data_IF_026099995717
#
_entry.id   IF_026099995717
#
_cell.length_a   1.000
_cell.length_b   1.000
_cell.length_c   1.000
_cell.angle_alpha   90.00
_cell.angle_beta   90.00
_cell.angle_gamma   90.00
#
_symmetry.space_group_name_H-M   'P 1'
#
loop_
_entity.id
_entity.type
_entity.pdbx_description
1 polymer ?
#
# COMPACT_ATOMS: atom_id res chain seq x y z
N UNK A 1 -0.17 12.34 -2.62
CA UNK A 1 -0.85 10.76 -2.49
C UNK A 1 0.15 10.38 -2.19
N UNK A 2 0.05 9.54 -0.96
CA UNK A 2 1.31 8.69 -0.08
C UNK A 2 0.58 8.14 0.98
N UNK A 3 -1.18 8.45 1.40
CA UNK A 3 -1.65 7.95 2.71
C UNK A 3 -1.14 6.07 2.91
N UNK A 4 -1.07 5.36 1.85
CA UNK A 4 -0.79 3.85 1.58
C UNK A 4 1.15 3.95 2.19
N UNK A 5 1.04 4.94 1.96
CA UNK A 5 2.53 4.70 2.34
C UNK A 5 3.30 4.46 4.12
N UNK A 6 1.83 5.70 4.72
CA UNK A 6 1.91 5.68 6.18
C UNK A 6 1.37 4.51 6.95
N UNK A 7 0.56 3.96 6.14
CA UNK A 7 -0.55 2.27 6.57
C UNK A 7 0.00 1.41 6.56
N UNK A 8 0.87 1.25 5.15
CA UNK A 8 1.99 -0.50 5.14
C UNK A 8 3.24 0.66 4.78
N UNK A 9 3.89 0.41 5.18
CA UNK A 9 5.59 1.38 4.37
C UNK A 9 6.46 0.31 4.36
N UNK A 10 6.09 -1.09 4.52
CA UNK A 10 6.78 -2.28 4.27
C UNK A 10 6.61 -2.79 2.52
N UNK A 11 4.80 -2.25 2.59
CA UNK A 11 4.20 -2.98 0.97
C UNK A 11 4.78 -1.95 -0.12
N UNK A 12 4.16 -0.32 0.57
CA UNK A 12 4.57 0.79 -0.59
C UNK A 12 5.43 1.72 -0.20
N UNK A 13 5.66 1.82 -1.17
CA UNK A 13 7.42 3.47 -1.04
C UNK A 13 6.78 4.45 -2.10
N UNK A 14 7.51 5.88 -1.96
CA UNK A 14 7.45 6.75 -3.19
C UNK A 14 9.23 6.77 -3.18
N UNK A 15 9.23 6.28 -4.27
CA UNK A 15 10.92 6.57 -4.45
C UNK A 15 11.30 8.08 -4.90
N UNK A 16 12.68 8.25 -5.59
CA UNK A 16 13.08 9.77 -5.61
C UNK A 16 12.68 10.44 -6.83
N UNK A 17 11.21 10.02 -7.49
CA UNK A 17 10.97 10.76 -8.71
C UNK A 17 9.71 10.35 -8.33
N UNK A 18 9.10 10.49 -7.18
CA UNK A 18 7.60 10.61 -6.10
C UNK A 18 7.18 9.57 -7.02
N UNK A 19 7.38 8.19 -7.33
CA UNK A 19 6.63 7.58 -8.45
C UNK A 19 6.37 6.15 -7.21
N UNK A 20 5.12 5.55 -6.79
CA UNK A 20 4.71 4.39 -6.55
C UNK A 20 5.24 3.54 -6.33
N UNK A 21 6.05 2.65 -5.51
CA UNK A 21 6.62 1.11 -5.63
C UNK A 21 5.67 0.21 -4.56
N UNK A 22 5.46 -0.52 -5.37
CA UNK A 22 5.00 -2.25 -4.33
C UNK A 22 5.49 -3.30 -3.96
N UNK A 23 5.45 -3.81 -3.34
CA UNK A 23 5.35 -5.10 -2.91
C UNK A 23 4.20 -6.24 -3.48
N UNK A 24 4.18 -7.04 -4.68
CA UNK A 24 3.17 -7.52 -4.91
C UNK A 24 2.51 -8.81 -4.08
N UNK A 25 3.52 -9.40 -3.53
CA UNK A 25 3.17 -10.08 -2.73
C UNK A 25 3.94 -10.16 -1.30
N UNK A 26 3.08 -10.55 -0.29
CA UNK A 26 3.33 -9.99 1.13
C UNK A 26 2.40 -10.99 2.07
N UNK A 27 3.21 -11.25 3.30
CA UNK A 27 2.89 -12.20 4.60
C UNK A 27 1.29 -11.64 4.70
N UNK A 28 0.53 -13.06 5.26
CA UNK A 28 -0.24 -12.37 6.10
C UNK A 28 -0.32 -11.47 7.10
N UNK A 29 0.80 -11.50 7.66
CA UNK A 29 0.79 -10.19 8.71
C UNK A 29 1.32 -8.66 8.39
N UNK A 30 1.02 -8.73 7.08
CA UNK A 30 1.04 -7.09 6.55
C UNK A 30 -1.21 -7.16 6.29
N UNK A 31 -1.70 -8.16 6.20
CA UNK A 31 -2.67 -8.47 6.13
C UNK A 31 -3.58 -6.89 6.25
N UNK A 32 -3.62 -6.23 7.70
CA UNK A 32 -4.57 -5.39 8.33
C UNK A 32 -3.60 -3.82 8.00
N UNK A 33 -2.25 -3.95 7.48
CA UNK A 33 -1.73 -2.70 6.90
C UNK A 33 -2.58 -2.63 5.79
N UNK A 34 -2.61 -3.55 4.65
CA UNK A 34 -2.83 -3.60 3.43
C UNK A 34 -3.79 -3.34 3.21
N UNK A 35 -5.28 -3.76 4.03
CA UNK A 35 -6.36 -2.91 4.33
C UNK A 35 -6.68 -1.97 4.75
N UNK A 36 -5.67 -1.32 5.91
CA UNK A 36 -6.00 0.02 6.10
C UNK A 36 -5.82 1.17 4.81
N UNK A 37 -4.58 0.48 4.26
CA UNK A 37 -3.76 1.41 2.72
C UNK A 37 -4.77 1.39 1.76
N UNK A 38 -5.83 0.06 1.83
CA UNK A 38 -6.81 0.05 0.40
C UNK A 38 -7.85 1.21 0.92
N UNK A 39 -8.37 1.18 2.42
CA UNK A 39 -9.54 1.88 2.93
C UNK A 39 -9.03 3.45 2.54
N UNK A 40 -7.75 3.67 2.90
CA UNK A 40 -7.85 5.55 3.26
C UNK A 40 -7.35 6.03 1.59
N UNK A 41 -7.30 4.77 0.60
CA UNK A 41 -7.11 5.08 -0.48
C UNK A 41 -8.43 6.22 -1.60
N UNK A 42 -7.93 7.11 -1.42
CA UNK A 42 -9.01 8.96 -2.07
C UNK A 42 -9.25 8.00 -3.48
N UNK A 43 -8.23 7.33 -4.13
CA UNK A 43 -8.85 6.75 -5.93
C UNK A 43 -9.06 5.56 -5.53
N UNK A 44 -9.05 4.95 -4.94
CA UNK A 44 -9.41 3.27 -4.55
C UNK A 44 -8.87 2.59 -5.91
N UNK A 45 -7.44 2.78 -5.34
CA UNK A 45 -6.57 2.49 -6.83
C UNK A 45 -6.26 0.88 -6.28
N UNK A 46 -6.16 0.57 -5.53
CA UNK A 46 -5.05 -0.33 -4.69
C UNK A 46 -6.74 -1.61 -4.33
N UNK A 47 -6.35 -2.97 -4.71
CA UNK A 47 -6.96 -4.10 -4.81
C UNK A 47 -6.21 -4.86 -4.38
N UNK A 48 -6.74 -6.40 -3.20
CA UNK A 48 -6.13 -7.37 -2.50
C UNK A 48 -6.86 -8.81 -3.56
N UNK A 49 -5.83 -9.45 -4.38
CA UNK A 49 -6.56 -10.63 -4.97
C UNK A 49 -6.04 -11.44 -3.60
N UNK A 50 -6.91 -12.61 -3.79
CA UNK A 50 -6.79 -13.89 -3.14
C UNK A 50 -6.66 -15.19 -4.07
#
# INVERSE_FOLDING_TARGET
YGQCVFEAPTVFKLNAEDKLEYVAEVNDSERDNVEAAVDICPMQAIRIAQ
#
